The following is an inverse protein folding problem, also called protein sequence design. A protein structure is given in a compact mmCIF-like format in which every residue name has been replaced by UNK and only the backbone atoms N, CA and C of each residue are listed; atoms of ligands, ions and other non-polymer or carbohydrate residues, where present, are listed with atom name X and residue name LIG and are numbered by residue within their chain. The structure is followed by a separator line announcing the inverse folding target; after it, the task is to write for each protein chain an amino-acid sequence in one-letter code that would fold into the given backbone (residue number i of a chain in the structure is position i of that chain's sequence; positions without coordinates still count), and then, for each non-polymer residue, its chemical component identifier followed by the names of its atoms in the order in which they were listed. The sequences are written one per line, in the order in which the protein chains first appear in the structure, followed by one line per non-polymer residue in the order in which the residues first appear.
data_IF_151004069960
#
_entry.id   IF_151004069960
#
_cell.length_a   1.000
_cell.length_b   1.000
_cell.length_c   1.000
_cell.angle_alpha   90.00
_cell.angle_beta   90.00
_cell.angle_gamma   90.00
#
_symmetry.space_group_name_H-M   'P 1'
#
loop_
_entity.id
_entity.type
_entity.pdbx_description
1 polymer ?
#
# COMPACT_ATOMS: atom_id res chain seq x y z
N UNK A 1 85.52 -7.13 56.02
CA UNK A 1 83.88 -7.62 56.73
C UNK A 1 82.91 -6.50 56.89
N UNK A 2 83.46 -5.86 57.41
CA UNK A 2 82.88 -4.62 58.72
C UNK A 2 82.26 -3.26 57.62
N UNK A 3 83.62 -2.95 56.74
CA UNK A 3 83.26 -2.16 55.28
C UNK A 3 81.80 -2.50 54.69
N UNK A 4 81.91 -3.61 54.36
CA UNK A 4 80.99 -3.77 53.05
C UNK A 4 79.45 -4.44 53.86
N UNK A 5 79.66 -4.39 54.87
CA UNK A 5 78.04 -4.45 55.85
C UNK A 5 77.76 -3.14 55.85
N UNK A 6 78.47 -2.14 56.23
CA UNK A 6 78.49 -0.60 56.32
C UNK A 6 77.67 -0.10 54.67
N UNK A 7 78.01 -0.54 53.61
CA UNK A 7 78.00 -0.30 52.67
C UNK A 7 76.52 -0.48 52.16
N UNK A 8 76.07 -1.74 52.62
CA UNK A 8 74.96 -2.43 52.34
C UNK A 8 73.97 -2.14 53.28
N UNK A 9 73.90 -1.53 54.59
CA UNK A 9 73.13 -0.70 55.37
C UNK A 9 72.96 0.59 54.83
N UNK A 10 73.66 1.24 54.04
CA UNK A 10 73.53 2.61 53.58
C UNK A 10 72.60 2.49 52.48
N UNK A 11 72.81 1.65 51.56
CA UNK A 11 72.11 1.30 50.24
C UNK A 11 70.65 1.12 50.60
N UNK A 12 70.21 0.01 51.83
CA UNK A 12 69.14 -0.22 52.08
C UNK A 12 68.44 0.58 52.47
N UNK A 13 68.88 1.88 53.53
CA UNK A 13 68.49 2.96 53.83
C UNK A 13 68.29 3.68 53.31
N UNK A 14 69.10 4.35 52.10
CA UNK A 14 68.73 5.19 50.91
C UNK A 14 67.28 4.45 49.63
N UNK A 15 67.77 2.91 49.73
CA UNK A 15 66.18 2.87 49.34
C UNK A 15 65.18 2.50 49.81
N UNK A 16 65.04 2.56 51.36
CA UNK A 16 64.22 2.62 52.20
C UNK A 16 63.23 4.04 52.12
N UNK A 17 64.58 4.69 52.10
CA UNK A 17 64.70 6.34 52.34
C UNK A 17 63.60 7.30 50.73
N UNK A 18 64.00 6.69 49.81
CA UNK A 18 63.83 6.70 48.21
C UNK A 18 62.14 6.07 48.12
N UNK A 19 62.06 5.01 48.86
CA UNK A 19 60.61 4.12 48.68
C UNK A 19 59.65 4.79 49.78
N UNK A 20 59.85 5.57 50.55
CA UNK A 20 59.71 6.49 51.56
C UNK A 20 59.29 7.87 50.74
N UNK A 21 59.70 8.30 50.13
CA UNK A 21 59.75 9.75 49.18
C UNK A 21 58.59 9.24 48.26
N UNK A 22 58.97 7.89 47.73
CA UNK A 22 58.19 7.67 46.30
C UNK A 22 56.28 7.36 46.59
N UNK A 23 55.99 6.60 48.42
CA UNK A 23 54.87 6.47 49.00
C UNK A 23 54.35 7.67 48.77
N UNK A 24 55.23 9.14 49.45
CA UNK A 24 55.28 9.80 49.63
C UNK A 24 54.50 11.07 48.78
N UNK A 25 55.26 10.62 47.81
CA UNK A 25 54.71 11.28 46.45
C UNK A 25 53.51 11.04 45.79
N UNK A 26 53.42 9.40 45.79
CA UNK A 26 51.95 8.66 45.31
C UNK A 26 50.31 9.47 46.42
N UNK A 27 50.90 9.33 47.52
CA UNK A 27 50.24 10.01 48.59
C UNK A 27 49.40 11.17 48.32
N UNK A 28 50.16 12.00 48.23
CA UNK A 28 49.92 13.73 47.88
C UNK A 28 49.59 13.60 46.43
N UNK A 29 49.50 12.60 45.94
CA UNK A 29 49.26 13.22 44.19
C UNK A 29 47.53 13.17 44.46
N UNK A 30 47.54 13.90 43.02
CA UNK A 30 45.64 13.95 43.12
C UNK A 30 45.40 12.30 42.19
N UNK A 31 44.29 11.81 42.64
CA UNK A 31 43.93 10.90 42.68
C UNK A 31 43.33 11.14 40.71
N UNK A 32 43.37 9.88 40.14
CA UNK A 32 43.08 10.09 39.07
C UNK A 32 41.59 9.38 38.86
N UNK A 33 40.79 10.35 37.84
CA UNK A 33 39.29 10.04 37.47
C UNK A 33 38.87 9.05 36.78
N UNK A 34 39.34 7.30 37.50
CA UNK A 34 38.70 6.45 37.00
C UNK A 34 37.26 6.11 36.57
N UNK A 35 37.28 6.15 37.66
CA UNK A 35 35.44 5.72 38.11
C UNK A 35 34.58 7.22 37.32
N UNK A 36 34.30 8.08 37.33
CA UNK A 36 34.07 9.24 36.45
C UNK A 36 34.39 8.71 34.94
N UNK A 37 35.18 8.41 34.30
CA UNK A 37 36.08 8.00 33.16
C UNK A 37 34.92 6.63 32.61
N UNK A 38 35.39 5.83 33.79
CA UNK A 38 34.36 3.89 33.48
C UNK A 38 32.83 4.59 33.60
N UNK A 39 32.55 5.46 34.15
CA UNK A 39 30.55 5.50 34.46
C UNK A 39 30.55 6.25 33.06
N UNK A 40 31.14 7.59 32.29
CA UNK A 40 31.14 7.77 30.97
C UNK A 40 30.69 6.95 30.09
N UNK A 41 31.82 5.95 30.11
CA UNK A 41 32.46 4.94 28.84
C UNK A 41 30.92 4.22 29.24
N UNK A 42 30.78 3.50 30.15
CA UNK A 42 29.61 2.26 30.60
C UNK A 42 28.39 2.84 29.82
N UNK A 43 27.63 4.48 30.76
CA UNK A 43 27.00 5.37 29.97
C UNK A 43 26.78 5.32 28.53
N UNK A 44 27.42 5.61 27.43
CA UNK A 44 27.95 6.02 26.01
C UNK A 44 27.71 4.41 25.27
N UNK A 45 28.55 3.69 26.21
CA UNK A 45 27.90 1.80 25.36
C UNK A 45 26.64 1.26 25.72
N UNK A 46 25.95 1.84 26.74
CA UNK A 46 24.67 1.63 26.97
C UNK A 46 23.62 2.44 26.14
N UNK A 47 24.11 3.53 25.96
CA UNK A 47 23.21 4.22 25.15
C UNK A 47 23.43 3.94 23.93
N UNK A 48 24.42 3.93 23.53
CA UNK A 48 24.98 3.12 21.83
C UNK A 48 23.77 1.51 21.79
N UNK A 49 24.24 0.51 22.29
CA UNK A 49 23.45 -0.43 22.70
C UNK A 49 21.61 -0.58 22.40
N UNK A 50 21.02 0.54 23.40
CA UNK A 50 19.91 1.03 23.26
C UNK A 50 19.56 1.77 21.70
N UNK A 51 20.60 1.93 21.16
CA UNK A 51 20.42 2.49 19.65
C UNK A 51 20.18 4.07 19.72
N UNK A 52 20.48 5.30 20.91
CA UNK A 52 20.52 6.29 21.07
C UNK A 52 21.19 7.37 19.52
N UNK A 53 21.79 6.44 19.25
CA UNK A 53 22.69 6.84 17.74
C UNK A 53 21.93 7.44 16.48
N UNK A 54 20.76 6.43 16.55
CA UNK A 54 19.32 6.48 15.13
C UNK A 54 18.10 7.59 16.04
N UNK A 55 18.00 7.18 17.44
CA UNK A 55 16.81 8.26 18.15
C UNK A 55 16.98 9.52 18.63
N UNK A 56 18.51 9.63 19.31
CA UNK A 56 18.85 10.52 19.70
C UNK A 56 20.52 11.44 19.14
N UNK A 57 20.05 11.26 18.38
CA UNK A 57 22.18 11.93 17.47
C UNK A 57 22.49 12.78 18.10
N UNK A 58 21.98 13.67 17.85
CA UNK A 58 22.26 14.98 18.70
C UNK A 58 23.39 15.40 20.37
N UNK A 59 22.30 14.20 21.22
CA UNK A 59 22.74 13.73 22.35
C UNK A 59 23.54 13.30 22.05
N UNK A 60 23.74 12.05 21.43
CA UNK A 60 24.65 11.36 21.67
C UNK A 60 26.03 11.70 20.97
N UNK A 61 26.06 12.40 20.18
CA UNK A 61 27.24 13.13 19.56
C UNK A 61 28.00 13.94 20.43
N UNK A 62 26.81 14.86 21.69
CA UNK A 62 27.36 15.72 22.10
C UNK A 62 28.49 15.10 23.63
N UNK A 63 27.44 14.30 23.84
CA UNK A 63 28.25 13.48 25.40
C UNK A 63 29.62 12.77 24.46
N UNK A 64 29.71 12.07 23.39
CA UNK A 64 30.96 11.74 23.01
C UNK A 64 31.72 12.44 22.39
N UNK A 65 31.62 13.69 22.47
CA UNK A 65 32.74 15.00 22.24
C UNK A 65 33.45 15.75 22.91
N UNK A 66 32.34 15.69 24.34
CA UNK A 66 32.71 15.50 25.88
C UNK A 66 33.84 14.68 26.47
N UNK A 67 33.68 13.38 26.14
CA UNK A 67 34.12 12.09 26.83
C UNK A 67 35.59 12.40 26.02
N UNK A 68 35.58 12.53 24.53
CA UNK A 68 36.65 12.70 23.45
C UNK A 68 37.34 13.81 24.75
N UNK A 69 37.14 15.06 24.62
CA UNK A 69 37.70 16.03 25.50
C UNK A 69 38.40 15.56 26.35
N UNK A 70 37.37 14.61 27.42
CA UNK A 70 37.78 14.28 28.75
C UNK A 70 39.13 13.49 28.54
N UNK A 71 39.05 12.68 27.78
CA UNK A 71 40.30 11.40 27.56
C UNK A 71 41.71 12.39 26.98
N UNK A 72 41.69 13.34 25.79
CA UNK A 72 42.60 13.99 25.52
C UNK A 72 43.15 15.05 26.50
N UNK A 73 42.58 15.58 27.59
CA UNK A 73 42.73 16.17 28.85
C UNK A 73 43.35 15.10 29.64
N UNK A 74 43.02 14.45 30.15
CA UNK A 74 43.77 13.20 30.94
C UNK A 74 45.03 13.04 30.34
N UNK A 75 44.78 12.66 29.16
CA UNK A 75 46.60 12.12 28.44
C UNK A 75 47.48 12.92 29.16
N UNK A 76 47.61 14.36 28.67
CA UNK A 76 47.82 15.49 28.58
C UNK A 76 48.39 15.78 30.14
N UNK A 77 47.33 15.50 31.30
CA UNK A 77 47.56 15.82 32.71
C UNK A 77 48.53 14.66 33.26
N UNK A 78 48.38 13.39 32.54
CA UNK A 78 49.27 12.16 32.91
C UNK A 78 50.59 12.37 32.62
N UNK A 79 50.86 13.31 31.56
CA UNK A 79 52.47 13.77 31.01
C UNK A 79 53.08 14.60 32.10
N UNK A 80 52.33 15.20 32.72
CA UNK A 80 52.46 15.96 33.69
C UNK A 80 53.33 15.69 35.30
N UNK A 81 54.19 16.38 35.66
CA UNK A 81 55.02 15.80 36.89
C UNK A 81 54.04 15.26 37.78
N UNK A 82 53.64 14.33 38.71
CA UNK A 82 52.89 13.60 39.60
C UNK A 82 51.87 14.43 40.53
N UNK A 83 52.50 15.20 41.28
CA UNK A 83 51.79 16.81 42.27
C UNK A 83 51.55 17.87 41.36
N UNK A 84 51.86 18.01 40.27
CA UNK A 84 51.12 18.73 39.15
C UNK A 84 49.61 18.90 38.32
N UNK A 85 49.60 17.45 38.57
CA UNK A 85 47.89 16.83 37.50
C UNK A 85 47.18 17.53 38.62
N UNK A 86 45.94 18.55 37.33
CA UNK A 86 45.17 18.52 37.85
C UNK A 86 43.68 17.94 36.92
N UNK A 87 42.58 16.72 37.61
CA UNK A 87 42.34 16.28 37.04
C UNK A 87 40.32 16.82 37.26
N UNK A 88 40.18 17.75 37.99
CA UNK A 88 38.99 18.88 37.97
C UNK A 88 38.33 18.93 36.43
N UNK A 89 38.80 19.49 35.47
CA UNK A 89 38.38 19.72 34.07
C UNK A 89 37.89 17.64 33.65
N UNK A 90 38.57 16.79 33.73
CA UNK A 90 38.48 15.39 33.26
C UNK A 90 37.02 15.06 33.74
N UNK A 91 37.20 15.50 35.43
CA UNK A 91 36.09 14.53 36.24
C UNK A 91 34.82 15.39 35.47
N UNK A 92 34.86 16.74 35.43
CA UNK A 92 33.31 17.49 35.10
C UNK A 92 33.16 17.33 33.75
N UNK A 93 33.78 17.10 32.55
CA UNK A 93 33.31 16.67 31.17
C UNK A 93 32.77 15.15 31.44
N UNK A 94 33.63 14.23 32.06
CA UNK A 94 33.37 12.99 32.23
C UNK A 94 31.94 12.97 32.39
N UNK A 95 31.66 13.55 33.88
CA UNK A 95 30.35 13.28 34.60
C UNK A 95 29.22 14.43 33.50
N UNK A 96 29.77 15.20 32.74
CA UNK A 96 28.50 16.18 31.97
C UNK A 96 28.36 14.76 30.76
N UNK A 97 29.32 14.21 30.34
CA UNK A 97 29.17 12.99 29.09
C UNK A 97 28.35 11.93 29.83
N UNK A 98 28.93 11.29 30.87
CA UNK A 98 28.42 10.20 31.60
C UNK A 98 26.37 10.77 31.88
N UNK A 99 26.55 12.09 32.38
CA UNK A 99 24.71 11.95 32.69
C UNK A 99 23.82 12.18 31.11
N UNK A 100 24.69 12.94 29.89
CA UNK A 100 23.72 13.64 28.54
C UNK A 100 23.41 11.76 28.26
N UNK A 101 24.30 10.84 28.57
CA UNK A 101 24.54 9.51 28.01
C UNK A 101 22.86 8.99 28.38
N UNK A 102 22.89 9.41 29.90
CA UNK A 102 21.85 8.39 30.45
C UNK A 102 20.90 9.08 30.20
N UNK A 103 20.54 10.29 29.86
CA UNK A 103 19.51 11.40 29.83
C UNK A 103 19.12 10.53 28.08
N UNK A 104 20.18 10.67 27.23
CA UNK A 104 20.25 10.28 26.14
C UNK A 104 18.92 8.52 25.60
N UNK A 105 19.40 7.61 26.56
CA UNK A 105 18.75 6.41 27.17
C UNK A 105 17.54 6.65 26.98
N UNK A 106 17.60 7.24 28.28
CA UNK A 106 15.87 7.73 28.76
C UNK A 106 15.11 8.21 27.75
N UNK A 107 15.54 9.04 27.13
CA UNK A 107 14.65 9.77 25.73
C UNK A 107 14.66 8.29 24.94
N UNK A 108 15.64 7.42 24.30
CA UNK A 108 15.45 6.57 23.25
C UNK A 108 14.51 6.06 23.51
N UNK A 109 14.40 5.33 24.97
CA UNK A 109 13.35 4.08 25.15
C UNK A 109 11.77 4.73 25.32
N UNK A 110 12.05 5.86 25.76
CA UNK A 110 10.72 6.55 25.63
C UNK A 110 9.99 6.78 23.86
N UNK A 111 11.08 7.21 23.49
CA UNK A 111 10.79 7.54 21.90
C UNK A 111 10.50 6.64 21.33
N UNK A 112 11.14 4.98 21.40
CA UNK A 112 11.25 3.70 20.66
C UNK A 112 10.13 3.07 21.25
N UNK A 113 9.31 3.18 22.42
CA UNK A 113 7.70 2.83 22.87
C UNK A 113 6.93 3.35 22.11
N UNK A 114 7.08 4.61 22.11
CA UNK A 114 6.14 5.47 21.61
C UNK A 114 6.09 5.62 19.95
N UNK A 115 7.46 5.15 19.43
CA UNK A 115 7.40 4.55 17.79
C UNK A 115 6.77 3.13 17.57
N UNK A 116 6.81 2.48 18.38
CA UNK A 116 6.55 1.40 18.78
C UNK A 116 4.98 1.18 18.91
N UNK A 117 4.26 1.98 19.46
CA UNK A 117 2.72 1.97 19.83
C UNK A 117 2.41 2.21 18.79
N UNK A 118 2.79 3.78 17.78
CA UNK A 118 2.16 4.55 16.90
C UNK A 118 2.45 3.45 15.43
N UNK A 119 3.23 2.69 15.33
CA UNK A 119 3.97 1.81 14.56
C UNK A 119 2.72 0.48 14.42
N UNK A 120 2.53 0.15 15.95
CA UNK A 120 2.04 -1.19 15.88
C UNK A 120 0.29 -0.29 15.02
N UNK A 121 -0.20 0.42 15.74
CA UNK A 121 -1.41 0.99 15.50
C UNK A 121 -1.42 1.51 14.02
N UNK A 122 -0.84 1.60 13.61
CA UNK A 122 -1.07 2.21 11.87
C UNK A 122 -0.82 0.84 11.13
N UNK A 123 -0.14 -0.02 11.41
CA UNK A 123 0.29 -1.26 10.19
C UNK A 123 -1.62 -1.78 10.73
N UNK A 124 -2.05 -1.66 11.88
CA UNK A 124 -3.50 -2.79 11.97
C UNK A 124 -4.00 -1.62 11.09
N UNK A 125 -4.39 -0.65 11.25
CA UNK A 125 -5.18 0.27 10.74
C UNK A 125 -4.74 -0.19 8.72
N UNK A 126 -3.79 0.24 8.47
CA UNK A 126 -3.38 -0.33 6.61
C UNK A 126 -4.00 -1.86 6.45
N UNK A 127 -3.68 -2.46 7.39
CA UNK A 127 -4.45 -4.16 6.79
C UNK A 127 -5.64 -4.35 7.12
N UNK A 128 -6.39 -3.63 8.08
CA UNK A 128 -7.59 -3.63 7.94
C UNK A 128 -8.59 -2.77 6.94
N UNK A 129 -7.36 -1.35 6.01
CA UNK A 129 -7.99 -1.15 5.08
C UNK A 129 -7.63 -1.81 4.05
N UNK A 130 -6.66 -2.90 3.79
CA UNK A 130 -6.19 -3.12 2.56
C UNK A 130 -7.02 -4.35 2.78
N UNK A 131 -7.39 -5.25 3.74
CA UNK A 131 -8.35 -6.40 3.54
C UNK A 131 -9.69 -5.86 3.20
N UNK A 132 -10.15 -4.68 3.35
CA UNK A 132 -11.97 -4.34 3.26
C UNK A 132 -11.86 -3.96 1.63
N UNK A 133 -10.81 -3.54 1.31
CA UNK A 133 -10.76 -2.77 -0.28
C UNK A 133 -10.49 -3.73 -1.08
N UNK A 134 -9.65 -4.49 -0.92
CA UNK A 134 -8.98 -5.49 -1.44
C UNK A 134 -10.24 -6.34 -2.79
N UNK A 135 -11.42 -6.93 -2.35
CA UNK A 135 -11.92 -7.66 -2.76
C UNK A 135 -12.58 -6.58 -4.08
N UNK A 136 -13.29 -5.61 -3.68
CA UNK A 136 -13.40 -4.54 -4.85
C UNK A 136 -12.57 -4.43 -5.71
N UNK A 137 -11.43 -3.86 -5.11
CA UNK A 137 -10.40 -3.70 -5.70
C UNK A 137 -9.85 -4.30 -7.23
N UNK A 138 -9.82 -5.69 -6.59
CA UNK A 138 -9.13 -7.05 -7.53
C UNK A 138 -10.34 -6.81 -8.61
N UNK A 139 -11.52 -6.90 -8.63
CA UNK A 139 -12.76 -7.09 -9.55
C UNK A 139 -12.64 -5.87 -11.05
N UNK A 140 -11.95 -4.71 -10.65
CA UNK A 140 -11.95 -3.64 -11.08
C UNK A 140 -10.69 -3.48 -12.38
N UNK A 141 -11.53 -2.79 -13.48
CA UNK A 141 -10.64 -2.82 -14.48
C UNK A 141 -9.57 -1.58 -14.20
N UNK A 142 -8.92 -0.92 -13.45
CA UNK A 142 -8.25 0.17 -12.96
C UNK A 142 -7.44 0.44 -14.12
N UNK A 143 -6.90 1.48 -13.72
CA UNK A 143 -5.43 1.71 -14.84
C UNK A 143 -4.12 1.38 -13.89
N UNK A 144 -3.57 0.90 -15.26
CA UNK A 144 -1.65 0.37 -14.68
C UNK A 144 -1.24 0.91 -13.34
N UNK A 145 -1.15 2.29 -13.59
CA UNK A 145 -0.51 2.74 -12.70
C UNK A 145 -1.28 2.58 -11.35
N UNK A 146 -2.53 2.66 -11.13
CA UNK A 146 -3.26 2.27 -9.92
C UNK A 146 -3.46 1.29 -9.35
N UNK A 147 -3.25 0.16 -10.32
CA UNK A 147 -2.61 -1.34 -9.48
C UNK A 147 -1.55 -1.47 -9.07
N UNK A 148 -0.03 -0.31 -9.78
CA UNK A 148 1.36 -0.63 -9.63
C UNK A 148 1.41 -0.19 -7.97
N UNK A 149 0.48 1.29 -7.98
CA UNK A 149 0.64 1.82 -6.68
C UNK A 149 0.11 1.03 -5.57
N UNK A 150 -1.09 0.55 -5.45
CA UNK A 150 -1.88 -0.43 -5.14
C UNK A 150 -0.56 -2.11 -4.26
N UNK A 151 0.16 -2.32 -5.53
CA UNK A 151 1.13 -3.84 -5.05
C UNK A 151 1.72 -2.90 -4.75
N UNK A 152 2.58 -1.65 -5.04
CA UNK A 152 3.86 -1.01 -4.29
C UNK A 152 3.53 -0.89 -3.21
N UNK A 153 2.34 -0.36 -2.10
CA UNK A 153 1.76 -0.03 -0.57
C UNK A 153 1.65 -1.13 -0.14
N UNK A 154 1.26 -2.38 -0.84
CA UNK A 154 1.09 -3.57 -0.61
C UNK A 154 2.87 -3.96 0.09
N UNK A 155 3.90 -4.16 -0.85
CA UNK A 155 4.81 -4.10 -0.57
C UNK A 155 5.41 -3.67 0.52
N UNK A 156 5.50 -2.45 0.52
CA UNK A 156 5.67 -1.54 1.76
C UNK A 156 5.41 -1.79 3.02
N UNK A 157 4.14 -1.96 2.96
CA UNK A 157 3.83 -2.22 4.42
C UNK A 157 4.03 -3.74 4.89
N UNK A 158 4.28 -4.71 4.22
CA UNK A 158 5.27 -6.00 4.55
C UNK A 158 6.41 -5.66 4.71
N UNK A 159 7.33 -4.71 4.30
CA UNK A 159 8.68 -4.62 4.47
C UNK A 159 8.33 -3.89 5.92
N UNK A 160 7.55 -3.10 5.74
CA UNK A 160 7.34 -2.21 6.90
C UNK A 160 7.02 -3.17 8.65
N UNK A 161 6.20 -3.92 8.35
CA UNK A 161 5.74 -5.04 9.14
C UNK A 161 7.27 -5.83 9.55
N UNK A 162 7.74 -6.34 8.72
CA UNK A 162 9.20 -6.90 8.88
C UNK A 162 10.26 -6.23 9.93
N UNK A 163 10.54 -4.83 9.34
CA UNK A 163 11.37 -3.91 10.33
C UNK A 163 10.75 -3.82 11.33
N UNK A 164 9.19 -3.93 11.76
CA UNK A 164 8.49 -3.44 12.97
C UNK A 164 8.78 -4.75 13.74
N UNK A 165 9.05 -5.73 13.50
CA UNK A 165 9.68 -6.95 14.33
C UNK A 165 10.83 -7.44 14.60
N UNK A 166 11.48 -6.82 14.14
CA UNK A 166 13.07 -6.81 13.98
C UNK A 166 13.37 -5.85 15.06
N UNK A 167 12.23 -4.58 15.19
CA UNK A 167 12.74 -3.39 16.00
C UNK A 167 13.56 -2.00 15.66
N UNK A 168 13.17 -2.28 14.33
CA UNK A 168 13.32 -0.63 13.57
C UNK A 168 12.73 -0.25 13.53
N UNK A 169 11.69 0.63 14.74
CA UNK A 169 10.23 1.62 14.59
C UNK A 169 11.10 2.66 13.81
N UNK A 170 12.13 3.31 13.74
CA UNK A 170 12.24 4.63 12.40
C UNK A 170 11.94 4.29 10.80
N UNK A 171 12.26 3.12 10.72
CA UNK A 171 12.21 2.47 9.03
C UNK A 171 11.22 2.24 8.96
N UNK A 172 10.28 1.64 9.96
CA UNK A 172 8.53 1.13 10.28
C UNK A 172 8.04 2.48 9.77
N UNK A 173 8.38 3.85 10.35
CA UNK A 173 7.42 4.83 10.38
C UNK A 173 7.72 4.94 8.73
N UNK A 174 9.11 5.12 8.18
CA UNK A 174 8.92 5.63 6.81
C UNK A 174 8.51 4.92 6.31
N UNK A 175 8.49 3.53 6.11
CA UNK A 175 7.69 2.83 5.33
C UNK A 175 6.49 3.00 5.55
N UNK A 176 5.99 2.87 6.34
CA UNK A 176 4.45 3.17 6.66
C UNK A 176 3.54 4.52 5.95
N UNK A 177 4.63 5.43 5.84
CA UNK A 177 4.05 6.88 5.67
C UNK A 177 3.83 6.14 3.36
N UNK A 178 5.06 6.25 3.32
CA UNK A 178 4.87 5.66 2.10
C UNK A 178 3.84 4.93 1.63
N UNK A 179 3.84 3.75 1.98
CA UNK A 179 2.52 2.65 2.17
C UNK A 179 1.19 3.10 2.05
N UNK A 180 1.10 4.34 3.22
CA UNK A 180 -0.01 4.67 3.43
C UNK A 180 -0.64 5.54 1.92
N UNK A 181 0.60 7.01 1.69
CA UNK A 181 0.50 7.50 0.24
C UNK A 181 -0.10 6.69 -1.36
N UNK A 182 0.48 5.45 -1.08
CA UNK A 182 -0.10 4.77 -2.14
C UNK A 182 -1.14 4.00 -2.18
N UNK A 183 -1.64 4.01 -1.16
CA UNK A 183 -2.84 2.86 -0.58
C UNK A 183 -3.73 3.92 -0.85
N UNK A 184 -3.86 4.87 -0.22
CA UNK A 184 -5.15 5.72 0.05
C UNK A 184 -4.78 6.67 -1.17
N UNK A 185 -4.38 6.84 -1.98
CA UNK A 185 -4.23 6.90 -3.47
C UNK A 185 -5.05 6.29 -4.48
N UNK A 186 -4.59 4.61 -4.06
CA UNK A 186 -5.24 3.60 -4.55
C UNK A 186 -6.89 3.59 -4.54
N UNK A 187 -7.25 3.51 -3.77
CA UNK A 187 -8.54 3.01 -3.05
C UNK A 187 -9.00 3.94 -3.47
N UNK A 188 -8.94 5.54 -2.72
CA UNK A 188 -9.73 6.62 -3.08
C UNK A 188 -9.67 6.47 -4.56
N UNK A 189 -8.66 6.60 -5.22
CA UNK A 189 -9.38 6.28 -6.72
C UNK A 189 -10.19 5.55 -7.11
N UNK A 190 -10.19 4.18 -6.75
CA UNK A 190 -11.68 3.01 -7.14
C UNK A 190 -13.06 3.23 -6.57
N UNK A 191 -12.64 3.92 -5.45
CA UNK A 191 -14.01 4.57 -4.39
C UNK A 191 -14.49 5.58 -5.52
N UNK A 192 -13.95 6.58 -5.76
CA UNK A 192 -14.45 7.32 -7.07
C UNK A 192 -14.55 6.97 -8.13
N UNK A 193 -13.97 6.03 -8.93
CA UNK A 193 -14.12 5.22 -9.81
C UNK A 193 -15.58 4.67 -9.95
N UNK A 194 -15.95 3.74 -9.26
CA UNK A 194 -16.80 3.36 -8.87
C UNK A 194 -18.01 3.57 -8.51
N UNK A 195 -18.27 4.88 -7.64
CA UNK A 195 -19.26 6.03 -7.23
C UNK A 195 -19.44 6.49 -9.20
N UNK A 196 -18.86 6.97 -9.48
CA UNK A 196 -18.56 8.16 -10.62
C UNK A 196 -19.50 6.78 -11.82
N UNK A 197 -19.62 5.80 -11.86
CA UNK A 197 -19.71 4.20 -12.62
C UNK A 197 -20.93 4.48 -12.20
N UNK A 198 -21.20 4.45 -11.11
CA UNK A 198 -22.84 4.29 -10.49
C UNK A 198 -24.01 5.70 -10.21
N UNK A 199 -23.07 6.01 -10.85
CA UNK A 199 -24.12 7.81 -11.44
C UNK A 199 -25.06 7.59 -12.20
N UNK A 200 -25.11 6.47 -12.93
CA UNK A 200 -26.09 6.13 -14.07
C UNK A 200 -26.83 5.20 -14.31
N UNK A 201 -26.80 4.43 -12.65
CA UNK A 201 -28.10 3.89 -11.56
C UNK A 201 -29.30 4.15 -11.90
N UNK A 202 -29.76 5.08 -11.56
CA UNK A 202 -31.55 5.83 -11.59
C UNK A 202 -31.93 5.32 -13.22
N UNK A 203 -30.67 5.75 -14.40
CA UNK A 203 -31.23 5.42 -16.00
C UNK A 203 -31.32 3.84 -16.13
N UNK A 204 -30.07 3.25 -15.76
CA UNK A 204 -30.34 2.03 -15.42
C UNK A 204 -31.64 1.35 -15.16
N UNK A 205 -31.82 1.31 -14.08
CA UNK A 205 -33.56 1.01 -13.51
C UNK A 205 -34.36 1.54 -14.43
N UNK A 206 -35.04 2.88 -15.02
CA UNK A 206 -35.61 3.55 -15.64
C UNK A 206 -35.69 2.13 -17.00
N UNK A 207 -34.18 1.80 -17.70
CA UNK A 207 -34.41 0.95 -18.97
C UNK A 207 -34.90 -0.50 -18.57
N UNK A 208 -34.54 -1.24 -17.67
CA UNK A 208 -34.37 -2.22 -17.13
C UNK A 208 -35.96 -2.49 -16.73
N UNK A 209 -36.46 -1.42 -16.14
CA UNK A 209 -38.17 -1.31 -15.74
C UNK A 209 -39.05 -1.19 -17.33
N UNK A 210 -38.49 0.01 -17.81
CA UNK A 210 -39.32 -0.22 -19.36
C UNK A 210 -39.42 -1.42 -19.98
N UNK A 211 -37.95 -2.33 -20.04
CA UNK A 211 -37.51 -3.44 -20.93
C UNK A 211 -38.46 -4.53 -20.53
N UNK A 212 -39.05 -4.81 -19.21
CA UNK A 212 -39.72 -5.59 -18.56
C UNK A 212 -41.12 -5.68 -18.66
N UNK A 213 -41.20 -4.25 -18.70
CA UNK A 213 -42.97 -4.12 -18.76
C UNK A 213 -43.75 -4.15 -20.31
N UNK A 214 -42.50 -4.10 -21.66
CA UNK A 214 -43.11 -4.23 -22.36
C UNK A 214 -42.94 -5.48 -22.76
N UNK A 215 -42.07 -6.38 -22.04
CA UNK A 215 -42.06 -7.92 -22.52
C UNK A 215 -43.16 -8.48 -21.95
N UNK A 216 -43.71 -7.83 -20.51
CA UNK A 216 -45.40 -7.88 -19.88
C UNK A 216 -46.52 -7.52 -21.05
N UNK A 217 -46.23 -6.49 -21.32
CA UNK A 217 -47.49 -5.81 -22.37
C UNK A 217 -47.92 -6.87 -23.60
N UNK A 218 -46.30 -7.16 -24.29
CA UNK A 218 -46.63 -7.87 -25.48
C UNK A 218 -46.46 -9.64 -25.61
N UNK A 219 -46.44 -10.34 -23.98
CA UNK A 219 -46.24 -11.36 -23.57
C UNK A 219 -44.88 -11.78 -24.56
N UNK A 220 -43.85 -11.42 -24.27
CA UNK A 220 -42.69 -11.57 -25.57
C UNK A 220 -41.33 -11.82 -24.90
N UNK A 221 -40.37 -12.19 -25.08
CA UNK A 221 -38.99 -12.51 -24.56
C UNK A 221 -38.36 -10.90 -24.34
N UNK A 222 -37.70 -10.58 -23.25
CA UNK A 222 -36.49 -9.50 -23.16
C UNK A 222 -35.47 -10.35 -22.74
N UNK A 223 -34.41 -9.60 -22.68
CA UNK A 223 -33.03 -10.15 -22.26
C UNK A 223 -32.15 -8.94 -21.88
N UNK A 224 -31.93 -9.13 -20.19
CA UNK A 224 -31.55 -7.83 -19.61
C UNK A 224 -29.72 -8.74 -18.79
N UNK A 225 -29.03 -7.91 -19.29
CA UNK A 225 -27.49 -8.09 -18.97
C UNK A 225 -27.34 -6.70 -17.57
N UNK A 226 -26.30 -7.53 -16.79
CA UNK A 226 -25.77 -6.77 -15.50
C UNK A 226 -24.39 -7.04 -15.87
N UNK A 227 -23.49 -6.00 -16.25
CA UNK A 227 -21.88 -6.13 -16.60
C UNK A 227 -21.15 -6.25 -15.34
N UNK A 228 -22.06 -5.77 -13.78
CA UNK A 228 -20.94 -6.09 -12.70
C UNK A 228 -21.05 -7.26 -12.14
N UNK A 229 -22.41 -7.79 -12.18
CA UNK A 229 -22.81 -9.33 -12.04
C UNK A 229 -22.61 -10.53 -13.00
N UNK A 230 -21.87 -9.69 -14.10
CA UNK A 230 -21.84 -10.89 -15.27
C UNK A 230 -22.75 -12.05 -15.68
N UNK A 231 -24.06 -10.90 -15.02
CA UNK A 231 -25.41 -12.27 -15.35
C UNK A 231 -26.06 -11.33 -16.73
N UNK A 232 -26.52 -12.50 -17.23
CA UNK A 232 -27.73 -12.53 -18.26
C UNK A 232 -29.04 -13.27 -17.76
N UNK A 233 -29.98 -12.34 -17.72
CA UNK A 233 -31.50 -12.60 -17.80
C UNK A 233 -32.54 -13.13 -18.25
N UNK A 234 -33.01 -13.84 -18.51
CA UNK A 234 -34.14 -13.92 -19.51
C UNK A 234 -35.52 -13.97 -18.97
N UNK A 235 -36.15 -12.84 -19.45
CA UNK A 235 -37.74 -12.57 -19.01
C UNK A 235 -38.31 -13.15 -20.21
N UNK A 236 -39.49 -13.58 -19.59
CA UNK A 236 -40.67 -14.27 -20.51
C UNK A 236 -42.33 -13.43 -20.00
N UNK A 237 -42.37 -12.81 -21.03
CA UNK A 237 -43.98 -12.05 -20.60
C UNK A 237 -44.12 -11.45 -18.87
N UNK A 238 -42.86 -10.23 -18.69
CA UNK A 238 -42.33 -9.77 -17.72
C UNK A 238 -42.05 -10.68 -16.20
N UNK A 239 -42.10 -11.86 -16.97
CA UNK A 239 -41.33 -13.02 -15.43
C UNK A 239 -40.21 -13.52 -15.86
N UNK A 240 -39.35 -13.49 -14.67
CA UNK A 240 -37.78 -13.70 -14.50
C UNK A 240 -37.89 -15.56 -15.08
N UNK A 241 -37.39 -15.98 -16.23
CA UNK A 241 -37.42 -17.29 -16.86
C UNK A 241 -35.97 -18.07 -16.49
N UNK A 242 -34.80 -17.23 -16.80
CA UNK A 242 -33.89 -18.17 -16.67
C UNK A 242 -32.19 -17.12 -16.46
N UNK A 243 -31.55 -17.27 -15.57
CA UNK A 243 -30.27 -16.38 -15.53
C UNK A 243 -28.42 -17.18 -15.73
N UNK A 244 -28.04 -16.88 -16.29
CA UNK A 244 -27.12 -17.26 -16.93
C UNK A 244 -25.58 -16.40 -16.78
N UNK A 245 -24.68 -17.13 -16.22
CA UNK A 245 -23.50 -16.25 -16.68
C UNK A 245 -22.62 -15.68 -17.80
N UNK A 246 -22.41 -14.45 -17.66
CA UNK A 246 -22.24 -13.69 -18.88
C UNK A 246 -20.77 -13.12 -18.94
N UNK A 247 -19.91 -13.71 -19.62
CA UNK A 247 -18.73 -12.76 -20.26
C UNK A 247 -18.60 -11.87 -21.15
N UNK A 248 -17.50 -10.64 -20.91
CA UNK A 248 -18.05 -9.65 -21.29
C UNK A 248 -16.87 -8.62 -22.13
N UNK A 249 -16.78 -7.21 -22.39
CA UNK A 249 -15.47 -7.25 -23.15
C UNK A 249 -14.53 -6.79 -22.19
N UNK A 250 -13.16 -6.91 -22.04
CA UNK A 250 -12.38 -6.74 -21.17
C UNK A 250 -12.21 -5.51 -20.62
N UNK A 251 -12.75 -4.41 -20.92
CA UNK A 251 -13.11 -3.16 -19.86
C UNK A 251 -14.43 -3.26 -19.74
N UNK A 252 -14.99 -4.11 -19.16
CA UNK A 252 -16.48 -4.35 -18.38
C UNK A 252 -17.03 -3.29 -17.80
N UNK A 253 -16.32 -2.65 -17.24
CA UNK A 253 -16.84 -1.54 -16.57
C UNK A 253 -16.67 0.03 -17.39
N UNK A 254 -15.96 0.20 -18.50
CA UNK A 254 -15.73 1.11 -19.16
C UNK A 254 -17.05 1.74 -20.19
N UNK A 255 -17.68 2.96 -20.11
CA UNK A 255 -18.60 3.51 -21.01
C UNK A 255 -18.01 2.47 -22.48
N UNK A 256 -18.51 2.67 -23.43
CA UNK A 256 -18.45 1.86 -24.60
C UNK A 256 -18.56 3.55 -25.11
N UNK A 257 -17.25 4.19 -26.14
CA UNK A 257 -17.23 5.45 -26.15
C UNK A 257 -16.59 5.35 -28.00
N UNK A 258 -15.81 4.10 -28.12
CA UNK A 258 -15.16 3.95 -29.53
C UNK A 258 -14.81 2.29 -29.96
N UNK A 259 -14.63 2.82 -31.11
CA UNK A 259 -14.26 1.09 -31.60
C UNK A 259 -12.91 0.88 -31.03
N UNK A 260 -12.65 -0.20 -30.44
CA UNK A 260 -11.21 -0.74 -29.96
C UNK A 260 -11.33 -0.57 -28.52
N UNK A 261 -12.27 0.31 -27.67
CA UNK A 261 -12.24 0.60 -26.06
C UNK A 261 -12.66 -1.11 -25.30
N UNK A 262 -12.39 -2.21 -26.11
CA UNK A 262 -13.33 -3.53 -25.27
C UNK A 262 -14.25 -3.44 -24.52
N UNK A 263 -15.24 -2.69 -24.31
CA UNK A 263 -16.37 -2.11 -23.47
C UNK A 263 -17.35 -2.83 -24.41
N UNK A 264 -18.19 -3.97 -23.25
CA UNK A 264 -19.81 -3.87 -23.75
C UNK A 264 -20.70 -2.87 -23.33
N UNK A 265 -20.99 -1.94 -24.29
CA UNK A 265 -22.04 -1.05 -24.60
C UNK A 265 -23.43 -1.17 -23.52
N UNK A 266 -23.57 0.04 -23.07
CA UNK A 266 -24.62 0.15 -21.92
C UNK A 266 -25.79 0.96 -22.86
N UNK A 267 -27.48 0.59 -22.16
CA UNK A 267 -28.41 0.95 -23.31
C UNK A 267 -29.60 -0.20 -23.56
N UNK A 268 -30.49 0.41 -24.12
CA UNK A 268 -31.50 -0.10 -24.58
C UNK A 268 -31.45 -0.83 -26.21
N UNK A 269 -31.21 -1.70 -26.24
CA UNK A 269 -31.17 -2.64 -27.84
C UNK A 269 -32.00 -3.71 -28.18
N UNK A 270 -31.83 -3.90 -29.22
CA UNK A 270 -32.78 -4.92 -29.96
C UNK A 270 -32.13 -5.82 -30.57
N UNK A 271 -32.51 -6.98 -30.92
CA UNK A 271 -31.74 -7.97 -32.09
C UNK A 271 -32.47 -7.74 -33.62
N UNK A 272 -31.30 -7.51 -34.11
CA UNK A 272 -31.11 -7.44 -35.67
C UNK A 272 -30.78 -8.49 -36.55
N UNK A 273 -30.82 -9.09 -36.16
CA UNK A 273 -30.12 -10.75 -36.84
C UNK A 273 -29.69 -11.93 -35.79
N UNK A 274 -30.18 -12.95 -36.12
CA UNK A 274 -29.53 -14.40 -35.59
C UNK A 274 -29.03 -14.59 -36.73
N UNK A 275 -27.54 -15.60 -35.98
CA UNK A 275 -26.91 -16.22 -37.01
C UNK A 275 -26.59 -17.47 -36.08
N UNK A 276 -26.27 -18.33 -37.22
CA UNK A 276 -25.82 -19.81 -36.91
C UNK A 276 -25.03 -20.27 -38.11
N UNK A 277 -24.26 -21.48 -38.22
CA UNK A 277 -23.96 -22.24 -39.40
C UNK A 277 -22.98 -21.21 -39.50
N UNK A 278 -22.56 -21.15 -41.07
CA UNK A 278 -21.92 -20.32 -42.02
C UNK A 278 -22.05 -18.97 -41.79
N UNK A 279 -23.13 -18.22 -40.70
CA UNK A 279 -22.94 -17.06 -41.35
C UNK A 279 -22.75 -16.23 -39.57
N UNK A 280 -21.93 -17.29 -38.87
CA UNK A 280 -20.99 -16.18 -37.65
C UNK A 280 -19.92 -17.50 -37.40
N UNK A 281 -18.78 -16.78 -36.96
CA UNK A 281 -17.61 -17.55 -36.68
C UNK A 281 -17.73 -18.18 -35.10
N UNK A 282 -18.58 -18.01 -34.37
CA UNK A 282 -19.25 -18.50 -32.81
C UNK A 282 -20.29 -19.41 -33.23
N UNK A 283 -20.57 -19.99 -32.39
CA UNK A 283 -21.66 -21.21 -32.56
C UNK A 283 -22.89 -20.67 -32.78
N UNK A 284 -23.30 -19.96 -32.25
CA UNK A 284 -24.66 -19.05 -32.54
C UNK A 284 -24.30 -17.86 -32.22
N UNK A 285 -25.54 -16.75 -32.59
CA UNK A 285 -24.62 -15.52 -32.53
C UNK A 285 -26.09 -14.62 -32.64
N UNK A 286 -26.60 -13.29 -31.90
CA UNK A 286 -27.56 -12.38 -31.83
C UNK A 286 -26.94 -11.33 -32.00
N UNK A 287 -26.87 -10.34 -33.35
CA UNK A 287 -26.58 -9.36 -33.63
C UNK A 287 -27.51 -8.38 -33.18
N UNK A 288 -27.15 -7.52 -32.49
CA UNK A 288 -27.69 -6.59 -31.63
C UNK A 288 -28.05 -4.74 -32.71
N UNK A 289 -28.47 -4.00 -32.24
CA UNK A 289 -28.93 -2.75 -32.91
C UNK A 289 -27.69 -1.67 -32.38
N UNK A 290 -26.28 -2.13 -31.96
CA UNK A 290 -25.50 -1.21 -31.77
C UNK A 290 -24.58 -0.41 -32.76
N UNK A 291 -24.42 0.71 -33.08
CA UNK A 291 -24.75 1.88 -32.41
C UNK A 291 -26.36 2.03 -32.53
N UNK A 292 -27.03 2.14 -31.54
CA UNK A 292 -28.36 2.52 -31.48
C UNK A 292 -28.45 4.18 -32.12
N UNK A 293 -29.40 5.34 -32.43
CA UNK A 293 -29.65 6.97 -32.68
C UNK A 293 -28.50 7.25 -31.40
N UNK A 294 -29.19 6.84 -30.27
CA UNK A 294 -28.40 7.28 -28.87
C UNK A 294 -27.26 7.27 -28.70
N UNK A 295 -26.44 5.94 -29.41
CA UNK A 295 -24.90 5.94 -28.85
C UNK A 295 -24.42 6.93 -30.20
N UNK A 296 -25.40 6.93 -31.33
CA UNK A 296 -24.61 7.88 -32.06
C UNK A 296 -24.72 10.04 -31.70
N UNK A 297 -26.20 9.80 -31.12
CA UNK A 297 -25.88 11.21 -30.53
C UNK A 297 -24.77 11.08 -29.52
N UNK A 298 -24.44 10.34 -28.40
CA UNK A 298 -23.89 10.34 -27.46
C UNK A 298 -22.18 10.44 -27.87
N UNK A 299 -21.74 9.60 -28.88
CA UNK A 299 -20.62 9.75 -29.57
C UNK A 299 -20.49 11.09 -30.20
N UNK A 300 -21.54 12.00 -30.91
CA UNK A 300 -20.89 12.86 -31.71
C UNK A 300 -20.97 14.02 -30.09
N UNK A 301 -21.59 13.84 -29.22
CA UNK A 301 -21.37 14.59 -28.17
C UNK A 301 -20.14 15.13 -27.55
N UNK A 302 -19.86 13.35 -27.75
CA UNK A 302 -18.37 13.61 -26.56
C UNK A 302 -17.54 14.19 -27.55
N UNK A 303 -17.39 13.66 -28.83
CA UNK A 303 -16.21 14.66 -30.19
C UNK A 303 -16.41 15.98 -29.77
N UNK A 304 -17.27 16.38 -29.94
CA UNK A 304 -17.69 18.03 -30.17
C UNK A 304 -16.76 18.13 -28.96
N UNK A 305 -17.55 17.53 -27.57
CA UNK A 305 -16.34 18.48 -26.65
C UNK A 305 -15.23 18.26 -25.90
N UNK A 306 -14.67 17.86 -27.31
CA UNK A 306 -13.03 17.13 -27.40
C UNK A 306 -12.86 16.06 -26.13
N UNK A 307 -13.64 15.50 -25.80
CA UNK A 307 -13.60 14.12 -24.44
C UNK A 307 -12.86 13.08 -25.76
N UNK A 308 -13.16 12.76 -27.06
CA UNK A 308 -12.81 11.73 -27.72
C UNK A 308 -12.26 12.41 -28.98
N UNK A 309 -11.20 11.78 -30.01
CA UNK A 309 -10.28 12.29 -30.81
C UNK A 309 -11.80 12.55 -31.97
N UNK A 310 -11.36 13.48 -32.76
CA UNK A 310 -11.79 13.75 -33.95
C UNK A 310 -11.94 12.60 -34.97
N UNK A 311 -10.41 11.51 -35.08
CA UNK A 311 -10.67 10.78 -35.85
C UNK A 311 -11.21 9.39 -35.39
N UNK A 312 -11.63 9.64 -34.15
CA UNK A 312 -12.50 8.36 -33.75
C UNK A 312 -13.55 7.67 -34.68
N UNK A 313 -13.78 6.41 -34.47
CA UNK A 313 -15.44 6.11 -34.72
C UNK A 313 -15.30 5.45 -33.74
N UNK A 314 -17.34 5.10 -33.84
CA UNK A 314 -18.21 4.84 -32.60
C UNK A 314 -18.32 3.01 -32.67
N UNK A 315 -17.25 2.20 -34.11
CA UNK A 315 -18.09 1.14 -33.95
C UNK A 315 -18.92 0.08 -34.15
N UNK A 316 -19.12 -1.20 -34.67
CA UNK A 316 -20.46 -2.36 -34.53
C UNK A 316 -20.32 -3.16 -34.12
N UNK A 317 -21.44 -3.88 -34.75
CA UNK A 317 -20.65 -5.85 -34.98
C UNK A 317 -20.90 -6.33 -33.24
N UNK A 318 -21.83 -5.44 -32.31
CA UNK A 318 -22.05 -6.09 -30.76
C UNK A 318 -23.09 -7.06 -30.70
N UNK A 319 -22.97 -8.35 -30.04
CA UNK A 319 -23.44 -9.92 -30.58
C UNK A 319 -23.43 -10.37 -29.06
N UNK A 320 -24.36 -10.98 -28.39
CA UNK A 320 -25.01 -12.28 -27.83
C UNK A 320 -24.12 -13.45 -28.27
N UNK A 321 -23.22 -14.25 -28.33
CA UNK A 321 -22.76 -15.28 -28.99
C UNK A 321 -22.58 -16.47 -27.94
N UNK A 322 -22.41 -17.86 -28.56
CA UNK A 322 -21.52 -18.68 -27.65
C UNK A 322 -20.31 -18.79 -27.13
N UNK A 323 -19.24 -19.41 -27.01
CA UNK A 323 -18.27 -20.29 -26.81
C UNK A 323 -18.22 -19.30 -25.83
N UNK A 324 -19.12 -19.16 -24.66
CA UNK A 324 -18.55 -18.28 -23.40
C UNK A 324 -18.31 -20.07 -22.58
N UNK A 325 -18.09 -19.19 -20.86
CA UNK A 325 -17.60 -20.69 -20.07
C UNK A 325 -16.09 -20.80 -19.87
N UNK A 326 -15.36 -19.61 -20.45
CA UNK A 326 -13.98 -19.76 -20.34
C UNK A 326 -13.59 -18.61 -18.59
N UNK A 327 -14.11 -18.51 -17.67
CA UNK A 327 -14.24 -17.94 -16.71
C UNK A 327 -13.57 -16.49 -16.35
N UNK A 328 -13.96 -15.69 -17.83
CA UNK A 328 -12.74 -14.62 -17.84
C UNK A 328 -13.86 -13.46 -18.64
N UNK A 329 -13.76 -12.24 -18.66
CA UNK A 329 -14.20 -11.47 -19.61
C UNK A 329 -12.94 -11.26 -20.59
N UNK A 330 -12.90 -11.79 -21.49
CA UNK A 330 -12.55 -12.07 -23.08
C UNK A 330 -12.83 -11.44 -24.34
N UNK A 331 -13.98 -10.89 -23.81
CA UNK A 331 -14.39 -10.44 -25.78
C UNK A 331 -13.89 -8.73 -26.23
N UNK A 332 -14.21 -8.32 -27.22
CA UNK A 332 -13.92 -6.84 -27.44
C UNK A 332 -15.01 -6.29 -27.49
N UNK A 333 -16.08 -6.39 -26.22
CA UNK A 333 -17.51 -5.95 -26.75
C UNK A 333 -18.97 -6.42 -26.34
N UNK A 334 -18.73 -7.53 -27.50
CA UNK A 334 -19.71 -8.70 -27.44
C UNK A 334 -20.21 -9.03 -25.90
N UNK A 335 -21.07 -10.01 -25.64
CA UNK A 335 -22.05 -10.68 -24.44
C UNK A 335 -21.72 -12.50 -24.85
N UNK A 336 -20.86 -12.56 -24.23
CA UNK A 336 -20.48 -14.61 -24.17
C UNK A 336 -20.86 -15.30 -23.33
N UNK A 337 -22.08 -16.30 -23.65
CA UNK A 337 -22.75 -17.53 -22.89
C UNK A 337 -22.20 -18.78 -23.76
N UNK A 338 -22.81 -19.79 -22.65
CA UNK A 338 -22.10 -21.12 -23.03
C UNK A 338 -23.01 -21.73 -23.85
N UNK A 339 -22.36 -22.54 -24.70
CA UNK A 339 -23.51 -23.01 -26.59
C UNK A 339 -24.68 -23.78 -25.70
N UNK A 340 -25.12 -24.17 -24.44
CA UNK A 340 -25.97 -24.47 -24.11
C UNK A 340 -26.84 -23.80 -23.68
N UNK A 341 -26.81 -22.52 -22.92
CA UNK A 341 -27.30 -21.33 -22.73
C UNK A 341 -27.49 -20.59 -24.00
N UNK A 342 -26.92 -20.91 -24.88
CA UNK A 342 -27.10 -19.92 -26.60
C UNK A 342 -28.36 -20.90 -27.13
N UNK A 343 -28.49 -21.86 -27.07
CA UNK A 343 -29.31 -22.78 -27.29
C UNK A 343 -30.78 -22.23 -27.06
N UNK A 344 -30.42 -22.07 -25.88
CA UNK A 344 -32.25 -21.88 -24.85
C UNK A 344 -32.79 -20.12 -25.48
N UNK A 345 -31.49 -19.27 -25.50
CA UNK A 345 -31.74 -17.76 -25.88
C UNK A 345 -32.08 -17.65 -27.62
N UNK A 346 -31.39 -18.75 -28.15
CA UNK A 346 -31.63 -18.34 -29.56
C UNK A 346 -33.00 -18.94 -29.96
N UNK A 347 -33.10 -20.27 -28.94
CA UNK A 347 -34.87 -20.30 -29.93
C UNK A 347 -36.06 -19.61 -28.81
N UNK A 348 -35.65 -18.64 -27.88
CA UNK A 348 -36.82 -18.05 -27.10
C UNK A 348 -36.59 -16.38 -28.11
N UNK A 349 -35.94 -16.42 -28.60
CA UNK A 349 -35.30 -14.64 -28.80
C UNK A 349 -35.98 -14.84 -30.70
N UNK A 350 -36.29 -13.44 -30.80
CA UNK A 350 -36.84 -13.36 -32.32
C UNK A 350 -35.94 -11.68 -33.01
N UNK A 351 -36.15 -11.55 -34.05
CA UNK A 351 -35.43 -10.23 -34.64
C UNK A 351 -36.73 -9.08 -33.80
N UNK A 352 -36.27 -8.20 -33.02
CA UNK A 352 -36.42 -7.11 -32.40
C UNK A 352 -36.97 -7.78 -30.68
N UNK A 353 -36.72 -8.48 -30.40
CA UNK A 353 -36.65 -9.12 -29.08
C UNK A 353 -35.65 -7.82 -28.53
N UNK A 354 -35.83 -7.18 -27.92
CA UNK A 354 -35.70 -6.39 -26.61
C UNK A 354 -34.33 -6.57 -25.60
N UNK A 355 -32.84 -5.96 -25.16
CA UNK A 355 -31.97 -6.03 -24.63
C UNK A 355 -31.55 -4.92 -24.11
N UNK A 356 -31.65 -5.08 -22.77
CA UNK A 356 -30.76 -3.89 -21.85
C UNK A 356 -30.11 -4.38 -21.22
N UNK A 357 -28.90 -3.21 -21.68
CA UNK A 357 -27.61 -3.71 -21.14
C UNK A 357 -26.88 -2.34 -19.59
N UNK A 358 -27.05 -2.80 -18.45
CA UNK A 358 -26.91 -1.89 -17.63
C UNK A 358 -25.71 -2.65 -17.14
N UNK A 359 -25.31 -1.41 -16.17
CA UNK A 359 -24.02 -1.61 -15.34
C UNK A 359 -23.83 -2.53 -14.64
N UNK A 360 -25.33 -2.56 -13.13
CA UNK A 360 -25.83 -2.96 -11.99
C UNK A 360 -26.93 -3.24 -12.14
N UNK A 361 -27.94 -3.83 -11.71
CA UNK A 361 -29.07 -3.97 -11.07
C UNK A 361 -29.30 -4.00 -9.53
N UNK A 362 -28.20 -3.79 -9.12
CA UNK A 362 -28.52 -3.47 -7.72
C UNK A 362 -27.40 -1.81 -7.28
N UNK A 363 -27.79 -1.21 -5.88
CA UNK A 363 -27.24 -0.21 -5.78
C UNK A 363 -25.52 -0.31 -5.67
N UNK A 364 -25.43 0.88 -5.70
CA UNK A 364 -24.04 0.78 -5.12
C UNK A 364 -23.50 0.20 -3.53
N UNK A 365 -24.35 0.41 -2.43
CA UNK A 365 -23.95 0.01 -1.48
C UNK A 365 -24.37 -1.73 -1.34
N UNK A 366 -24.92 -2.68 -1.87
CA UNK A 366 -25.60 -3.44 -2.09
C UNK A 366 -24.15 -4.04 -2.71
N UNK A 367 -23.90 -3.47 -3.75
CA UNK A 367 -22.45 -3.88 -4.29
C UNK A 367 -21.32 -3.88 -3.67
N UNK A 368 -20.68 -3.27 -2.95
CA UNK A 368 -19.57 -2.87 -1.86
C UNK A 368 -19.83 -3.85 -0.69
N UNK A 369 -21.09 -3.84 -0.06
CA UNK A 369 -21.33 -4.59 1.05
C UNK A 369 -20.54 -5.92 0.89
N UNK A 370 -20.96 -6.29 -0.23
CA UNK A 370 -20.79 -8.16 -0.31
C UNK A 370 -19.47 -8.54 -0.27
#
# INVERSE_FOLDING_TARGET
MRRIIKFFIITILTVLFLLGIYYALIALSPKPPIEEIGSARNALSEAWSKGAGNYTPKMMKQAQELYDSAMIIWKSENERFLLFRDYEIVRKKANESCQIAIEATGYTEKTSDNLKDAGRARINELRLKVLKSSPLFSRLPLPVKVRKDNTQGKLLLGEAENSFNHGDYIKTQALLIEAKDLLDSSYDFSDRFVSDYFSAYPEWTRWVKKTIDDSRKNRSTAIIVDKFDRKCFIYQSGRLKYTFNAELGKNWIGHKKVKGDNSTPEGMYKILKKKDGKNTIYYKALLINYPNPEDKEEFNREKNNGNISRNSTIGSLIEIHGQGGKGVDWTNGCIALTDKEMDIIYKLSAVGTPITIVGSLKQLNEVINR
#
